data_IF_599944418095
#
_entry.id   IF_599944418095
#
_cell.length_a   1.000
_cell.length_b   1.000
_cell.length_c   1.000
_cell.angle_alpha   90.00
_cell.angle_beta   90.00
_cell.angle_gamma   90.00
#
_symmetry.space_group_name_H-M   'P 1'
#
loop_
_entity.id
_entity.type
_entity.pdbx_description
1 polymer ?
#
# COMPACT_ATOMS: atom_id res chain seq x y z
N UNK A 1 -3.04 26.52 -5.60
CA UNK A 1 -3.02 25.54 -4.02
C UNK A 1 -1.62 25.80 -2.63
N UNK A 2 -1.91 26.19 -1.30
CA UNK A 2 -0.79 26.11 0.00
C UNK A 2 0.12 25.34 -0.21
N UNK A 3 1.43 25.72 0.10
CA UNK A 3 2.40 24.51 0.71
C UNK A 3 1.53 23.69 2.10
N UNK A 4 0.58 24.83 3.11
CA UNK A 4 0.11 24.34 4.57
C UNK A 4 -0.56 23.25 3.76
N UNK A 5 -1.83 23.35 2.83
CA UNK A 5 -2.50 22.41 2.38
C UNK A 5 -2.32 21.08 1.66
N UNK A 6 -1.06 20.78 1.20
CA UNK A 6 -0.73 19.96 0.60
C UNK A 6 -0.18 18.83 2.52
N UNK A 7 0.97 19.31 2.98
CA UNK A 7 1.30 18.53 4.08
C UNK A 7 -0.53 17.45 4.72
N UNK A 8 -1.42 18.78 4.70
CA UNK A 8 -2.47 18.16 5.49
C UNK A 8 -3.21 17.04 4.60
N UNK A 9 -3.34 17.01 3.34
CA UNK A 9 -3.86 16.54 2.11
C UNK A 9 -3.32 14.85 2.45
N UNK A 10 -2.02 14.83 2.26
CA UNK A 10 -0.84 13.65 2.17
C UNK A 10 -0.63 13.01 4.22
N UNK A 11 -1.38 13.88 5.19
CA UNK A 11 -1.46 13.30 6.23
C UNK A 11 -2.86 12.79 6.40
N UNK A 12 -3.83 13.36 5.72
CA UNK A 12 -5.39 12.94 5.79
C UNK A 12 -5.42 11.55 4.57
N UNK A 13 -4.78 11.23 3.67
CA UNK A 13 -4.92 10.48 3.09
C UNK A 13 -4.03 9.37 3.79
N UNK A 14 -3.02 9.39 4.31
CA UNK A 14 -2.47 8.44 5.16
C UNK A 14 -2.88 7.96 6.30
N UNK A 15 -4.12 8.79 6.99
CA UNK A 15 -4.98 8.46 7.93
C UNK A 15 -6.06 7.16 7.33
N UNK A 16 -6.19 7.50 6.29
CA UNK A 16 -7.25 6.92 5.50
C UNK A 16 -6.90 5.63 4.81
N UNK A 17 -5.59 5.66 4.81
CA UNK A 17 -5.22 4.35 4.31
C UNK A 17 -5.10 2.93 5.16
N UNK A 18 -4.35 3.75 6.82
CA UNK A 18 -4.56 2.92 8.22
C UNK A 18 -5.91 2.99 8.96
N UNK A 19 -7.22 3.78 8.65
CA UNK A 19 -8.53 3.74 8.93
C UNK A 19 -8.92 2.52 8.19
N UNK A 20 -8.63 2.19 6.88
CA UNK A 20 -9.35 1.29 5.95
C UNK A 20 -8.66 -0.30 6.17
N UNK A 21 -7.74 -0.41 6.57
CA UNK A 21 -6.89 -1.27 7.58
C UNK A 21 -7.30 -2.11 8.72
N UNK A 22 -7.66 -1.00 9.67
CA UNK A 22 -8.41 -1.02 10.91
C UNK A 22 -10.16 -1.27 10.80
N UNK A 23 -10.43 -0.47 9.98
CA UNK A 23 -12.25 -0.93 10.17
C UNK A 23 -12.67 -2.11 10.04
N UNK A 24 -12.26 -2.80 8.86
CA UNK A 24 -12.30 -3.96 8.33
C UNK A 24 -13.24 -3.81 7.56
N UNK A 25 -13.68 -3.03 6.97
CA UNK A 25 -15.50 -2.56 6.87
C UNK A 25 -15.70 -2.93 4.91
N UNK A 26 -16.94 -3.41 4.94
CA UNK A 26 -17.41 -3.78 3.74
C UNK A 26 -17.86 -3.29 2.64
N UNK A 27 -17.60 -2.32 2.80
CA UNK A 27 -18.87 -1.26 1.81
C UNK A 27 -17.73 -0.83 0.34
N UNK A 28 -17.22 -1.91 -0.33
CA UNK A 28 -16.54 -1.67 -1.83
C UNK A 28 -17.21 -3.11 -2.03
N UNK A 29 -18.41 -2.70 -2.86
CA UNK A 29 -19.08 -3.20 -3.80
C UNK A 29 -18.19 -3.74 -5.53
N UNK A 30 -16.63 -3.27 -5.46
CA UNK A 30 -16.09 -3.54 -6.54
C UNK A 30 -15.07 -4.65 -6.71
N UNK A 31 -15.26 -5.54 -7.28
CA UNK A 31 -15.00 -7.23 -7.21
C UNK A 31 -13.33 -6.86 -7.76
N UNK A 32 -13.01 -5.72 -7.86
CA UNK A 32 -11.50 -6.12 -8.67
C UNK A 32 -10.53 -5.24 -7.29
N UNK A 33 -10.97 -4.94 -6.07
CA UNK A 33 -10.15 -4.23 -5.40
C UNK A 33 -10.19 -5.48 -4.06
N UNK A 34 -8.77 -5.57 -3.50
CA UNK A 34 -8.44 -6.17 -2.55
C UNK A 34 -9.33 -5.99 -1.16
N UNK A 35 -10.78 -7.24 -0.83
CA UNK A 35 -11.13 -6.95 -0.06
C UNK A 35 -10.07 -6.40 1.69
N UNK A 36 -10.49 -5.46 2.00
CA UNK A 36 -10.06 -5.39 3.72
C UNK A 36 -10.16 -6.64 4.45
N UNK A 37 -10.67 -7.34 4.60
CA UNK A 37 -11.56 -8.33 5.42
C UNK A 37 -10.28 -8.95 5.76
N UNK A 38 -9.25 -9.22 5.40
CA UNK A 38 -8.35 -10.32 5.47
C UNK A 38 -6.59 -9.92 5.66
N UNK A 39 -6.45 -8.40 5.33
CA UNK A 39 -5.35 -8.08 5.77
C UNK A 39 -4.62 -7.98 7.34
N UNK A 40 -3.56 -8.72 7.68
CA UNK A 40 -2.92 -8.59 9.02
C UNK A 40 -2.84 -7.24 9.35
N UNK A 41 -3.46 -6.80 10.24
CA UNK A 41 -2.74 -5.28 10.92
C UNK A 41 -1.19 -5.11 11.33
N UNK A 42 -0.45 -6.68 11.89
CA UNK A 42 0.69 -6.56 12.57
C UNK A 42 1.80 -6.44 11.38
N UNK A 43 1.44 -7.13 10.18
CA UNK A 43 2.38 -7.34 9.31
C UNK A 43 1.78 -6.28 8.17
N UNK A 44 0.63 -5.46 8.32
CA UNK A 44 0.60 -4.12 7.47
C UNK A 44 1.67 -3.12 8.13
N UNK A 45 1.21 -2.93 9.65
CA UNK A 45 2.34 -1.99 10.85
C UNK A 45 3.58 -2.46 10.06
N UNK A 46 3.97 -3.71 10.11
CA UNK A 46 5.79 -4.06 10.02
C UNK A 46 6.30 -3.34 8.57
N UNK A 47 5.05 -3.76 7.59
CA UNK A 47 5.77 -3.17 6.22
C UNK A 47 5.89 -1.89 5.93
N UNK A 48 4.65 -0.68 6.22
CA UNK A 48 4.76 0.62 6.20
C UNK A 48 5.75 0.84 7.20
N UNK A 49 6.46 0.48 8.28
CA UNK A 49 7.59 1.20 9.00
C UNK A 49 8.80 1.05 8.47
N UNK A 50 8.87 -0.09 7.45
CA UNK A 50 10.30 -0.12 6.34
C UNK A 50 10.46 0.24 4.85
N UNK A 51 8.74 0.93 4.88
CA UNK A 51 9.23 1.40 3.55
C UNK A 51 9.63 2.62 3.43
N UNK A 52 9.74 4.04 4.17
CA UNK A 52 11.21 5.04 3.84
C UNK A 52 12.31 3.90 3.97
N UNK A 53 12.81 2.97 4.56
CA UNK A 53 14.41 2.54 4.45
C UNK A 53 14.15 1.75 3.20
N UNK A 54 13.16 0.85 2.85
CA UNK A 54 13.58 0.24 1.44
C UNK A 54 13.49 1.29 0.20
N UNK A 55 12.62 2.79 0.08
CA UNK A 55 13.03 3.54 -0.66
C UNK A 55 14.57 3.87 -0.63
N UNK A 56 14.64 4.80 0.67
CA UNK A 56 15.98 5.22 0.95
C UNK A 56 17.17 4.63 0.28
N UNK A 57 17.09 3.10 0.41
CA UNK A 57 18.72 2.21 0.58
C UNK A 57 18.37 1.55 -1.33
N UNK A 58 17.14 1.30 -1.79
CA UNK A 58 17.02 0.47 -2.85
C UNK A 58 16.95 0.86 -4.25
N UNK A 59 15.88 2.45 -3.89
CA UNK A 59 15.08 3.38 -4.63
C UNK A 59 13.68 3.04 -4.82
N UNK A 60 13.00 3.52 -5.48
CA UNK A 60 11.46 3.67 -5.69
C UNK A 60 10.86 2.62 -6.25
N UNK A 61 11.67 2.39 -7.33
CA UNK A 61 11.34 1.85 -8.63
C UNK A 61 11.44 0.39 -8.00
N UNK A 62 12.46 -0.40 -7.71
CA UNK A 62 13.03 -1.46 -6.54
C UNK A 62 12.11 -1.72 -5.45
N UNK A 63 11.68 -0.79 -4.60
CA UNK A 63 10.62 -0.79 -3.72
C UNK A 63 9.18 -1.26 -4.45
N UNK A 64 9.15 -0.75 -5.25
CA UNK A 64 7.39 -1.39 -6.28
C UNK A 64 7.97 -2.61 -6.35
N UNK A 65 9.03 -2.86 -7.44
CA UNK A 65 9.27 -4.64 -8.16
C UNK A 65 9.18 -5.53 -7.00
N UNK A 66 9.46 -4.97 -5.63
CA UNK A 66 9.57 -6.15 -4.46
C UNK A 66 8.51 -6.37 -4.21
N UNK A 67 7.70 -4.52 -3.62
CA UNK A 67 5.72 -5.52 -2.74
C UNK A 67 5.40 -6.01 -4.55
N UNK A 68 5.23 -5.90 -5.54
CA UNK A 68 4.90 -6.36 -6.57
C UNK A 68 5.03 -8.20 -6.98
N UNK A 69 6.66 -8.41 -6.47
CA UNK A 69 6.87 -9.93 -6.18
C UNK A 69 6.47 -10.49 -5.23
N UNK A 70 5.83 -9.57 -3.71
CA UNK A 70 5.46 -10.71 -2.86
C UNK A 70 3.91 -10.80 -2.35
N UNK A 71 3.36 -9.82 -3.45
CA UNK A 71 2.08 -9.60 -3.96
C UNK A 71 1.58 -10.48 -4.75
N UNK A 72 1.93 -11.30 -6.07
CA UNK A 72 2.15 -12.45 -7.18
C UNK A 72 2.41 -13.44 -6.75
N UNK A 73 2.67 -13.92 -5.32
CA UNK A 73 2.58 -15.29 -5.62
C UNK A 73 1.31 -16.14 -6.00
N UNK A 74 1.33 -16.70 -7.00
CA UNK A 74 0.58 -18.06 -7.97
C UNK A 74 -0.38 -18.32 -7.28
N UNK A 75 -1.49 -17.39 -6.49
CA UNK A 75 -2.86 -17.58 -6.46
C UNK A 75 -4.21 -17.46 -7.31
N UNK A 76 -3.80 -16.84 -8.47
CA UNK A 76 -4.68 -16.69 -9.25
C UNK A 76 -4.00 -17.05 -10.92
N UNK A 77 -5.08 -17.62 -11.46
CA UNK A 77 -4.76 -18.24 -12.91
C UNK A 77 -6.02 -17.78 -13.42
N UNK A 78 -6.22 -17.11 -15.00
CA UNK A 78 -6.96 -16.53 -15.71
C UNK A 78 -7.99 -15.83 -15.13
N UNK A 79 -7.53 -14.66 -13.92
CA UNK A 79 -8.36 -13.96 -13.19
C UNK A 79 -9.11 -14.40 -12.19
N UNK A 80 -9.05 -15.67 -12.02
CA UNK A 80 -9.84 -16.42 -11.20
C UNK A 80 -8.71 -16.74 -9.66
N UNK A 81 -9.03 -16.34 -8.47
CA UNK A 81 -8.43 -16.40 -7.29
C UNK A 81 -8.71 -18.21 -7.46
N UNK A 82 -7.45 -19.71 -7.45
CA UNK A 82 -7.56 -20.67 -7.05
C UNK A 82 -7.04 -21.00 -5.50
N UNK A 83 -8.13 -20.63 -4.95
CA UNK A 83 -8.13 -21.29 -3.54
C UNK A 83 -7.86 -23.12 -4.01
N UNK A 84 -7.13 -23.93 -3.40
CA UNK A 84 -7.58 -25.14 -3.52
C UNK A 84 -7.39 -26.05 -2.03
N UNK A 85 -7.03 -25.56 -0.75
CA UNK A 85 -7.22 -25.21 0.87
C UNK A 85 -7.33 -24.53 1.28
N UNK A 86 -7.52 -24.88 2.74
CA UNK A 86 -7.09 -23.48 3.68
C UNK A 86 -5.89 -22.93 4.22
N UNK A 87 -5.02 -23.46 3.49
CA UNK A 87 -3.77 -23.05 4.21
C UNK A 87 -3.02 -22.41 2.46
N UNK A 88 -3.64 -22.57 1.52
CA UNK A 88 -3.22 -21.54 0.62
C UNK A 88 -4.12 -20.08 0.83
N UNK A 89 -5.55 -20.56 1.26
CA UNK A 89 -6.28 -19.52 1.78
C UNK A 89 -4.97 -18.45 2.64
N UNK A 90 -4.62 -19.15 4.06
CA UNK A 90 -4.17 -18.51 4.90
C UNK A 90 -2.69 -17.98 4.17
N UNK A 91 -2.24 -18.48 3.87
CA UNK A 91 -1.00 -17.83 2.44
C UNK A 91 -1.31 -16.67 1.77
N UNK A 92 -2.52 -16.29 1.15
CA UNK A 92 -3.05 -15.15 0.47
C UNK A 92 -3.30 -14.31 1.30
N UNK A 93 -4.28 -14.85 2.71
CA UNK A 93 -4.23 -13.81 3.33
C UNK A 93 -2.94 -12.91 4.07
N UNK A 94 -1.81 -13.75 4.24
CA UNK A 94 -0.69 -12.86 5.03
C UNK A 94 0.13 -12.03 4.16
N UNK A 95 -0.43 -11.97 2.83
CA UNK A 95 0.21 -11.15 1.71
C UNK A 95 -0.78 -9.75 1.40
N UNK A 96 -1.41 -9.85 1.34
CA UNK A 96 -3.02 -9.38 1.34
C UNK A 96 -2.19 -7.51 1.76
N UNK A 97 -1.17 -7.44 2.53
CA UNK A 97 -0.36 -6.27 3.23
C UNK A 97 0.24 -5.52 2.05
N UNK A 98 0.97 -6.42 1.51
CA UNK A 98 1.76 -6.19 -0.08
C UNK A 98 0.52 -5.48 -1.47
N UNK A 99 -0.33 -6.04 -1.02
CA UNK A 99 -1.71 -5.91 -2.65
C UNK A 99 -1.92 -4.22 -2.12
N UNK A 100 -2.13 -4.24 -0.81
CA UNK A 100 -2.94 -3.01 -0.43
C UNK A 100 -1.86 -2.20 -0.56
N UNK A 101 -0.98 -1.99 0.71
CA UNK A 101 0.62 -0.99 -0.08
C UNK A 101 0.47 -0.41 -1.34
N UNK A 102 0.22 -1.44 -2.83
CA UNK A 102 0.84 -1.07 -3.83
C UNK A 102 0.05 -0.14 -4.30
N UNK A 103 -1.45 -0.41 -4.17
CA UNK A 103 -2.36 0.19 -4.19
C UNK A 103 -2.81 1.92 -3.58
N UNK A 104 -2.30 1.31 -2.34
CA UNK A 104 -2.32 2.99 -1.68
C UNK A 104 -1.31 3.93 -2.55
N UNK A 105 -0.02 3.28 -3.01
CA UNK A 105 0.99 4.43 -3.96
C UNK A 105 0.20 4.69 -4.88
N UNK A 106 -0.25 3.65 -5.54
CA UNK A 106 -0.82 4.43 -6.96
C UNK A 106 -2.24 5.19 -6.89
N UNK A 107 -3.11 4.89 -6.15
CA UNK A 107 -4.37 5.69 -5.66
C UNK A 107 -3.28 7.22 -5.48
N UNK A 108 -2.63 7.37 -4.09
CA UNK A 108 -1.76 8.60 -3.79
C UNK A 108 -1.50 9.02 -5.18
N UNK A 109 -0.78 8.72 -6.12
CA UNK A 109 -0.04 8.94 -7.27
C UNK A 109 -1.28 10.33 -8.03
N UNK A 110 -2.49 9.17 -8.06
CA UNK A 110 -3.40 10.01 -8.71
C UNK A 110 -4.31 11.55 -7.98
N UNK A 111 -4.07 11.04 -6.99
CA UNK A 111 -4.70 11.88 -6.13
C UNK A 111 -3.86 13.47 -5.58
N UNK A 112 -2.74 13.04 -5.77
CA UNK A 112 -1.66 14.20 -5.18
C UNK A 112 -1.29 15.49 -6.31
N UNK A 113 -1.85 16.65 -6.32
CA UNK A 113 -1.90 17.52 -6.74
C UNK A 113 -0.39 18.17 -7.37
N UNK A 114 0.71 17.34 -6.40
CA UNK A 114 1.89 18.33 -6.65
C UNK A 114 2.59 17.41 -8.16
N UNK A 115 1.79 16.22 -7.93
CA UNK A 115 2.75 15.24 -8.81
C UNK A 115 1.24 15.30 -10.64
N UNK A 116 1.87 16.86 -11.15
CA UNK A 116 1.50 17.25 -12.15
C UNK A 116 1.68 16.72 -13.34
N UNK A 117 1.43 14.80 -13.32
CA UNK A 117 2.06 14.57 -14.71
C UNK A 117 0.50 14.12 -15.18
N UNK A 118 0.93 14.32 -16.83
CA UNK A 118 -0.24 13.55 -17.55
C UNK A 118 -0.33 12.18 -17.69
N UNK A 119 -1.17 12.02 -16.34
CA UNK A 119 -1.58 10.57 -16.53
C UNK A 119 -3.02 10.30 -17.16
N UNK A 120 -3.31 11.01 -17.91
CA UNK A 120 -4.62 10.99 -18.58
C UNK A 120 -4.35 9.87 -19.96
N UNK A 121 -3.56 8.62 -20.12
CA UNK A 121 -3.18 7.78 -20.75
C UNK A 121 -3.38 6.20 -19.87
N UNK A 122 -3.71 6.00 -17.95
CA UNK A 122 -4.03 5.17 -17.43
C UNK A 122 -5.02 5.18 -17.12
N UNK A 123 -5.82 3.85 -18.44
CA UNK A 123 -7.24 3.80 -18.30
C UNK A 123 -8.08 3.68 -17.39
N UNK A 124 -9.01 4.04 -17.37
CA UNK A 124 -10.02 4.33 -16.52
C UNK A 124 -10.31 3.55 -15.35
N UNK A 125 -10.76 2.08 -16.26
CA UNK A 125 -11.34 0.47 -16.22
C UNK A 125 -10.13 -0.15 -15.56
N UNK A 126 -10.30 0.04 -13.79
CA UNK A 126 -8.98 -0.08 -12.86
C UNK A 126 -9.60 -1.82 -12.29
N UNK A 127 -9.04 -2.66 -13.23
CA UNK A 127 -9.15 -3.88 -12.83
C UNK A 127 -7.21 -3.92 -11.79
N UNK A 128 -6.91 -4.48 -10.89
CA UNK A 128 -5.92 -4.48 -10.51
C UNK A 128 -4.93 -5.39 -10.52
N UNK A 129 -4.47 -5.87 -11.86
CA UNK A 129 -3.60 -7.22 -12.22
C UNK A 129 -2.26 -6.45 -12.23
N UNK A 130 -0.94 -7.45 -12.31
CA UNK A 130 0.52 -7.10 -12.15
C UNK A 130 0.78 -6.16 -13.66
N UNK A 131 -0.11 -5.86 -14.99
CA UNK A 131 -0.02 -5.23 -16.14
C UNK A 131 0.25 -3.80 -15.37
N UNK A 132 -0.67 -3.35 -14.63
CA UNK A 132 -0.93 -1.87 -13.99
C UNK A 132 0.29 -1.38 -13.08
N UNK A 133 0.84 -1.99 -12.39
CA UNK A 133 2.02 -1.89 -11.33
C UNK A 133 3.40 -1.83 -12.03
N UNK A 134 3.40 -2.46 -13.90
CA UNK A 134 4.29 -2.65 -14.83
C UNK A 134 4.12 -1.48 -15.67
N UNK A 135 3.49 -1.04 -15.68
CA UNK A 135 2.88 0.49 -16.46
C UNK A 135 3.22 1.65 -15.51
N UNK A 136 2.91 1.33 -14.76
CA UNK A 136 3.26 2.37 -13.64
C UNK A 136 5.16 2.47 -13.37
N UNK A 137 5.39 1.38 -13.25
CA UNK A 137 7.06 1.05 -12.60
C UNK A 137 7.28 1.56 -14.61
N UNK A 138 6.76 1.32 -15.32
CA UNK A 138 7.66 2.05 -16.57
C UNK A 138 7.87 3.87 -17.21
N UNK A 139 6.19 3.85 -16.52
CA UNK A 139 6.20 5.88 -15.88
C UNK A 139 7.62 6.27 -15.16
N UNK A 140 7.55 5.36 -14.57
CA UNK A 140 8.79 6.13 -13.47
C UNK A 140 9.93 5.72 -14.06
N UNK A 141 10.56 5.02 -15.05
CA UNK A 141 11.47 4.97 -15.67
C UNK A 141 12.07 5.70 -16.42
N UNK A 142 10.52 6.62 -17.30
CA UNK A 142 10.95 7.24 -18.29
C UNK A 142 11.10 9.05 -17.55
N UNK A 143 10.97 8.95 -16.34
CA UNK A 143 10.74 10.40 -15.54
C UNK A 143 12.38 10.66 -15.59
N UNK A 144 12.73 12.15 -15.71
CA UNK A 144 13.64 12.78 -15.36
C UNK A 144 14.35 13.00 -14.26
N UNK A 145 15.42 12.99 -13.87
CA UNK A 145 16.08 12.90 -12.66
C UNK A 145 15.41 13.97 -11.30
N UNK A 146 14.84 14.71 -11.77
CA UNK A 146 14.33 15.91 -10.59
C UNK A 146 12.40 15.06 -10.37
N UNK A 147 12.14 15.09 -11.86
CA UNK A 147 10.75 14.50 -11.26
C UNK A 147 10.68 13.33 -10.84
N UNK A 148 11.52 12.34 -10.81
CA UNK A 148 11.73 11.10 -10.19
C UNK A 148 11.72 11.16 -8.80
N UNK A 149 12.76 12.44 -8.38
CA UNK A 149 13.27 12.51 -7.28
C UNK A 149 12.39 13.51 -6.10
N UNK A 150 11.33 13.98 -7.06
CA UNK A 150 10.16 14.55 -6.36
C UNK A 150 9.17 13.43 -5.79
N UNK A 151 8.52 12.31 -6.88
CA UNK A 151 7.82 11.34 -6.72
C UNK A 151 8.33 10.42 -5.23
N UNK A 152 9.95 10.40 -5.55
CA UNK A 152 10.59 9.61 -4.23
C UNK A 152 10.31 10.32 -2.80
N UNK A 153 10.65 11.45 -2.89
CA UNK A 153 10.34 12.53 -1.70
C UNK A 153 9.07 12.53 -1.24
N UNK A 154 8.09 12.20 -2.17
CA UNK A 154 6.53 12.42 -1.83
C UNK A 154 6.04 11.19 -1.73
N UNK A 155 6.74 9.81 -2.05
CA UNK A 155 6.40 8.77 -1.86
C UNK A 155 6.90 8.80 -0.15
N UNK A 156 8.21 9.16 -0.04
CA UNK A 156 8.74 9.28 1.38
C UNK A 156 7.92 9.79 2.62
N UNK A 157 7.26 10.52 2.00
CA UNK A 157 6.74 11.87 3.09
C UNK A 157 5.08 10.55 3.32
N UNK A 158 4.48 10.65 2.34
CA UNK A 158 3.44 9.30 2.72
C UNK A 158 3.47 8.30 3.57
N UNK A 159 4.78 7.55 3.31
CA UNK A 159 5.14 6.42 4.42
C UNK A 159 5.57 6.99 5.51
N UNK A 160 6.02 8.17 5.59
CA UNK A 160 6.16 8.83 7.25
C UNK A 160 5.16 9.40 7.55
N UNK A 161 3.91 9.70 7.18
CA UNK A 161 2.57 9.75 7.56
C UNK A 161 1.82 8.38 8.36
N UNK A 162 2.02 7.60 7.21
CA UNK A 162 1.36 6.26 7.50
C UNK A 162 1.84 5.76 8.55
N UNK A 163 3.26 5.21 8.56
CA UNK A 163 4.07 5.19 9.29
C UNK A 163 3.77 5.56 11.26
N UNK A 164 3.67 6.54 11.32
CA UNK A 164 3.11 7.82 12.34
C UNK A 164 1.59 7.53 12.99
N UNK A 165 0.76 7.36 11.90
CA UNK A 165 -0.57 6.22 11.96
C UNK A 165 -0.63 5.01 12.10
N UNK A 166 -0.18 4.44 11.69
CA UNK A 166 0.17 2.58 11.98
C UNK A 166 0.89 2.53 13.61
N UNK A 167 1.75 3.30 13.60
CA UNK A 167 2.49 3.10 15.10
C UNK A 167 1.33 3.45 16.06
N UNK A 168 0.60 4.59 15.98
CA UNK A 168 -0.33 5.32 17.31
C UNK A 168 -1.57 4.51 16.98
N UNK A 169 -2.01 3.50 15.90
CA UNK A 169 -3.89 3.53 15.96
C UNK A 169 -3.81 1.63 15.80
N UNK A 170 -2.73 1.03 15.34
CA UNK A 170 -2.49 -0.68 15.36
C UNK A 170 -1.40 -0.71 16.76
N UNK A 171 -2.08 -0.47 17.61
CA UNK A 171 -1.62 -1.14 19.01
C UNK A 171 -1.26 -2.85 19.12
N UNK A 172 -0.57 -2.91 20.08
CA UNK A 172 0.39 -4.20 20.12
C UNK A 172 -0.22 -4.88 20.92
N UNK A 173 -0.90 -5.55 20.29
CA UNK A 173 -1.70 -7.12 20.90
C UNK A 173 -0.67 -8.09 21.91
N UNK A 174 0.58 -7.15 22.31
CA UNK A 174 1.25 -8.36 23.05
C UNK A 174 1.58 -7.65 24.98
N UNK A 175 0.75 -7.04 25.33
CA UNK A 175 0.61 -6.37 26.56
C UNK A 175 -0.69 -6.70 27.20
N UNK A 176 -1.29 -7.51 26.86
CA UNK A 176 -2.74 -8.00 27.63
C UNK A 176 -2.66 -9.36 28.18
N UNK A 177 -1.69 -10.59 27.83
CA UNK A 177 -1.70 -11.42 28.49
C UNK A 177 -0.75 -11.95 29.08
N UNK A 178 0.09 -10.80 29.94
CA UNK A 178 0.67 -10.98 30.96
C UNK A 178 0.30 -11.02 32.40
N UNK A 179 -0.86 -10.57 32.69
CA UNK A 179 -1.42 -10.10 34.18
C UNK A 179 -2.75 -11.53 34.33
N UNK A 180 -2.94 -12.34 34.21
CA UNK A 180 -3.99 -13.29 34.45
C UNK A 180 -2.70 -14.76 35.22
N UNK A 181 -1.88 -14.59 35.55
CA UNK A 181 -1.42 -15.68 36.31
C UNK A 181 -0.59 -15.29 37.51
N UNK A 182 -1.13 -14.54 38.43
CA UNK A 182 -0.70 -14.60 39.73
C UNK A 182 -1.49 -13.71 40.62
N UNK A 183 -2.49 -14.81 41.46
CA UNK A 183 -2.84 -14.82 43.32
C UNK A 183 -3.92 -15.78 43.64
#
# INVERSE_FOLDING_TARGET
>A
MSLKNMNLEVSKYALECVERVIKNENDYNDYNKPNPKSVDKKSYKTLVKKMSTLIQKNGFINTIVFLMSKANEKNYKNGEKIVRNNDELKKIHSKQHYNLILQDILNWHKENPKIELELQNLSENYDFNTKKVQEYIKFLYDLNSQEYRLITKEMMTLFGWIKRFADAMIESEDKTSENNGGD
#
